data_IF_730558722922
#
_entry.id   IF_730558722922
#
_cell.length_a   1.000
_cell.length_b   1.000
_cell.length_c   1.000
_cell.angle_alpha   90.00
_cell.angle_beta   90.00
_cell.angle_gamma   90.00
#
_symmetry.space_group_name_H-M   'P 1'
#
loop_
_entity.id
_entity.type
_entity.pdbx_description
1 polymer ?
#
# COMPACT_ATOMS: atom_id res chain seq x y z
N UNK A 1 -42.59 -3.87 15.90
CA UNK A 1 -42.17 -5.45 16.93
C UNK A 1 -41.45 -6.54 16.39
N UNK A 2 -40.26 -6.58 16.36
CA UNK A 2 -39.33 -7.49 16.01
C UNK A 2 -39.62 -8.62 16.33
N UNK A 3 -39.75 -9.38 15.77
CA UNK A 3 -40.47 -10.95 15.88
C UNK A 3 -39.32 -11.92 16.32
N UNK A 4 -38.95 -12.16 17.47
CA UNK A 4 -37.84 -13.00 17.98
C UNK A 4 -38.65 -14.62 17.53
N UNK A 5 -38.44 -14.76 16.58
CA UNK A 5 -38.37 -16.62 15.97
C UNK A 5 -37.43 -16.92 16.35
N UNK A 6 -37.37 -17.62 17.51
CA UNK A 6 -36.61 -18.89 17.94
C UNK A 6 -36.28 -20.25 17.01
N UNK A 7 -35.09 -19.82 16.63
CA UNK A 7 -34.62 -20.96 15.88
C UNK A 7 -34.68 -22.57 16.59
N UNK A 8 -35.00 -22.59 17.85
CA UNK A 8 -35.64 -23.85 18.73
C UNK A 8 -36.88 -24.65 18.08
N UNK A 9 -38.12 -23.96 17.30
CA UNK A 9 -38.69 -24.52 17.09
C UNK A 9 -38.62 -25.27 15.60
N UNK A 10 -37.45 -24.94 15.11
CA UNK A 10 -37.82 -25.03 13.92
C UNK A 10 -36.72 -26.69 13.01
N UNK A 11 -35.84 -26.68 14.24
CA UNK A 11 -35.01 -28.02 14.21
C UNK A 11 -35.35 -29.46 14.67
N UNK A 12 -36.82 -29.25 15.29
CA UNK A 12 -37.15 -30.42 15.62
C UNK A 12 -37.73 -31.87 14.88
N UNK A 13 -37.97 -31.49 14.21
CA UNK A 13 -38.72 -32.25 12.99
C UNK A 13 -37.55 -32.93 11.99
N UNK A 14 -36.43 -32.44 12.09
CA UNK A 14 -35.07 -32.82 11.42
C UNK A 14 -34.58 -34.43 11.74
N UNK A 15 -34.37 -35.38 10.90
CA UNK A 15 -33.73 -36.46 11.64
C UNK A 15 -32.54 -36.47 12.48
N UNK A 16 -32.31 -37.91 12.68
CA UNK A 16 -31.09 -37.81 13.91
C UNK A 16 -29.90 -37.59 13.15
N UNK A 17 -29.73 -37.68 12.23
CA UNK A 17 -28.37 -37.33 11.01
C UNK A 17 -28.06 -36.06 11.38
N UNK A 18 -29.11 -35.01 10.40
CA UNK A 18 -29.24 -33.73 10.15
C UNK A 18 -29.07 -33.61 11.92
N UNK A 19 -29.14 -33.72 13.08
CA UNK A 19 -29.43 -33.07 14.59
C UNK A 19 -27.78 -33.62 14.99
N UNK A 20 -27.20 -34.24 14.32
CA UNK A 20 -25.60 -34.67 14.82
C UNK A 20 -24.83 -34.08 13.80
N UNK A 21 -25.34 -33.66 12.09
CA UNK A 21 -24.53 -32.91 11.50
C UNK A 21 -24.44 -31.24 12.49
N UNK A 22 -25.42 -31.01 12.15
CA UNK A 22 -25.75 -29.16 12.89
C UNK A 22 -24.72 -29.11 14.36
N UNK A 23 -24.80 -30.29 15.09
CA UNK A 23 -24.11 -30.28 16.39
C UNK A 23 -22.49 -30.09 16.13
N UNK A 24 -22.49 -31.30 14.71
CA UNK A 24 -20.77 -31.17 14.55
C UNK A 24 -20.52 -29.96 14.24
N UNK A 25 -20.98 -29.69 13.29
CA UNK A 25 -20.86 -28.43 12.56
C UNK A 25 -20.59 -26.92 13.49
N UNK A 26 -21.53 -27.12 14.04
CA UNK A 26 -21.74 -25.78 15.49
C UNK A 26 -20.35 -25.71 16.51
N UNK A 27 -19.75 -27.16 16.96
CA UNK A 27 -18.67 -27.31 17.47
C UNK A 27 -17.57 -27.03 16.61
N UNK A 28 -17.49 -27.52 15.47
CA UNK A 28 -16.40 -27.12 14.99
C UNK A 28 -16.11 -25.14 14.45
N UNK A 29 -17.01 -24.65 13.98
CA UNK A 29 -17.41 -23.29 13.89
C UNK A 29 -16.84 -22.81 15.40
N UNK A 30 -17.48 -23.20 15.91
CA UNK A 30 -16.96 -23.05 17.64
C UNK A 30 -15.13 -23.00 18.08
N UNK A 31 -14.87 -23.98 17.65
CA UNK A 31 -13.57 -24.05 18.33
C UNK A 31 -12.23 -23.47 16.96
N UNK A 32 -12.95 -22.97 16.05
CA UNK A 32 -12.06 -22.08 14.82
C UNK A 32 -12.54 -20.94 15.49
N UNK A 33 -13.60 -20.27 15.97
CA UNK A 33 -13.91 -19.20 16.00
C UNK A 33 -12.79 -18.66 17.14
N UNK A 34 -12.79 -19.58 18.49
CA UNK A 34 -11.91 -19.80 19.60
C UNK A 34 -10.45 -19.62 18.89
N UNK A 35 -9.88 -20.54 17.91
CA UNK A 35 -8.70 -20.63 17.71
C UNK A 35 -8.16 -19.19 17.11
N UNK A 36 -9.18 -18.69 16.76
CA UNK A 36 -8.83 -17.24 15.78
C UNK A 36 -8.66 -15.99 16.56
N UNK A 37 -9.42 -16.10 17.83
CA UNK A 37 -9.69 -15.08 19.02
C UNK A 37 -8.48 -15.57 19.59
N UNK A 38 -7.63 -16.47 19.88
CA UNK A 38 -6.36 -16.60 20.19
C UNK A 38 -5.28 -16.50 19.22
N UNK A 39 -5.46 -16.61 18.10
CA UNK A 39 -4.22 -16.12 17.12
C UNK A 39 -4.00 -14.97 17.32
N UNK A 40 -5.21 -13.93 17.03
CA UNK A 40 -5.54 -12.57 17.27
C UNK A 40 -4.43 -11.88 18.86
N UNK A 41 -5.52 -12.85 20.10
CA UNK A 41 -4.85 -12.39 21.27
C UNK A 41 -3.09 -12.65 21.40
N UNK A 42 -2.58 -13.74 20.49
CA UNK A 42 -1.09 -14.44 20.71
C UNK A 42 -0.17 -13.62 19.24
N UNK A 43 -0.79 -12.76 18.12
CA UNK A 43 -0.54 -11.91 17.21
C UNK A 43 0.57 -11.02 18.37
N UNK A 44 1.74 -11.44 19.14
CA UNK A 44 2.42 -11.23 19.40
C UNK A 44 3.28 -9.61 19.67
N UNK A 45 2.92 -9.53 20.81
CA UNK A 45 4.25 -8.07 21.43
C UNK A 45 5.26 -7.54 20.56
N UNK A 46 4.89 -7.26 19.44
CA UNK A 46 5.91 -6.87 18.10
C UNK A 46 5.92 -5.48 18.50
N UNK A 47 6.81 -4.57 18.92
CA UNK A 47 7.52 -3.50 19.28
C UNK A 47 6.51 -2.28 18.40
N UNK A 48 5.59 -1.33 18.96
CA UNK A 48 6.10 -0.14 19.28
C UNK A 48 5.24 0.82 20.19
N UNK A 49 5.31 1.20 20.75
CA UNK A 49 4.86 2.62 21.75
C UNK A 49 3.02 2.53 21.89
N UNK A 50 3.12 2.93 23.64
CA UNK A 50 1.92 2.96 24.29
C UNK A 50 0.97 3.70 23.20
N UNK A 51 -0.27 3.04 23.86
CA UNK A 51 -1.40 3.14 24.25
C UNK A 51 -1.71 4.97 24.44
N UNK A 52 -3.03 5.22 24.23
CA UNK A 52 -3.44 7.18 23.91
C UNK A 52 -2.70 7.54 22.91
N UNK A 53 -2.99 7.81 22.04
CA UNK A 53 -3.39 9.14 21.37
C UNK A 53 -4.15 9.40 19.92
N UNK A 54 -5.47 9.28 19.48
CA UNK A 54 -5.96 9.76 18.61
C UNK A 54 -5.33 10.92 18.03
N UNK A 55 -4.66 11.12 17.40
CA UNK A 55 -3.60 11.70 15.89
C UNK A 55 -2.50 11.84 16.30
N UNK A 56 -1.44 11.13 17.12
CA UNK A 56 -0.13 11.34 16.52
C UNK A 56 0.75 10.44 15.66
N UNK A 57 0.78 10.93 14.26
CA UNK A 57 1.20 9.93 13.56
C UNK A 57 2.66 9.80 13.85
N UNK A 58 3.28 8.74 13.18
CA UNK A 58 4.60 8.46 13.38
C UNK A 58 6.15 9.43 13.92
N UNK A 59 6.08 8.95 15.48
CA UNK A 59 6.97 9.91 15.97
C UNK A 59 8.61 8.95 15.79
N UNK A 60 8.78 7.74 15.13
CA UNK A 60 10.07 7.34 14.90
C UNK A 60 10.89 8.11 14.14
N UNK A 61 12.48 8.02 14.85
CA UNK A 61 13.09 9.44 13.66
C UNK A 61 13.51 8.44 12.35
N UNK A 62 13.13 7.86 11.63
CA UNK A 62 12.98 7.39 10.33
C UNK A 62 11.51 8.67 9.65
N UNK A 63 10.56 8.50 10.71
CA UNK A 63 9.37 8.91 10.27
C UNK A 63 9.47 10.41 10.30
N UNK A 64 9.98 11.11 11.26
CA UNK A 64 10.30 12.65 11.33
C UNK A 64 11.20 13.16 10.30
N UNK A 65 11.73 12.53 10.23
CA UNK A 65 12.85 13.13 9.04
C UNK A 65 12.17 12.69 7.49
N UNK A 66 11.88 11.56 7.13
CA UNK A 66 10.95 11.45 5.76
C UNK A 66 9.71 12.37 5.48
N UNK A 67 8.99 12.57 6.68
CA UNK A 67 8.08 13.30 6.99
C UNK A 67 8.44 14.97 6.40
N UNK A 68 9.32 15.39 7.47
CA UNK A 68 10.11 16.66 7.27
C UNK A 68 10.79 16.99 5.95
N UNK A 69 11.16 15.89 5.19
CA UNK A 69 11.62 15.91 3.97
C UNK A 69 10.82 16.24 2.95
N UNK A 70 9.71 15.31 3.15
CA UNK A 70 8.19 15.53 2.14
C UNK A 70 7.68 16.82 1.95
N UNK A 71 7.63 17.43 2.97
CA UNK A 71 6.88 18.76 3.84
C UNK A 71 7.95 20.01 3.03
N UNK A 72 9.31 19.49 2.81
CA UNK A 72 10.07 20.52 2.12
C UNK A 72 10.09 20.88 0.85
N UNK A 73 9.42 19.98 -0.16
CA UNK A 73 9.26 20.06 -1.56
C UNK A 73 7.93 20.19 -1.84
N UNK A 74 6.59 20.38 -0.96
CA UNK A 74 5.56 20.75 -0.87
C UNK A 74 5.71 22.17 -1.19
N UNK A 75 4.68 22.98 -1.54
CA UNK A 75 4.27 24.58 -1.64
C UNK A 75 2.71 24.59 -1.80
N UNK A 76 2.94 24.75 -0.66
CA UNK A 76 1.28 24.74 0.24
C UNK A 76 0.37 26.03 -0.06
N UNK A 77 1.13 26.90 -0.95
CA UNK A 77 0.52 27.96 -1.83
C UNK A 77 -0.50 27.35 -2.99
N UNK A 78 -0.25 26.43 -3.32
CA UNK A 78 -1.14 25.98 -4.37
C UNK A 78 -2.12 25.18 -4.00
N UNK A 79 -3.22 25.02 -4.79
CA UNK A 79 -4.43 23.61 -4.56
C UNK A 79 -4.25 22.70 -5.01
N UNK A 80 -4.28 21.86 -4.03
CA UNK A 80 -3.94 20.06 -4.52
C UNK A 80 -5.61 19.99 -5.49
N UNK A 81 -6.79 20.52 -4.82
CA UNK A 81 -7.34 19.78 -6.25
C UNK A 81 -7.19 20.68 -7.39
N UNK A 82 -6.76 21.60 -7.71
CA UNK A 82 -6.70 22.52 -9.35
C UNK A 82 -5.26 21.78 -9.78
N UNK A 83 -4.25 21.85 -8.95
CA UNK A 83 -3.06 21.10 -9.39
C UNK A 83 -2.07 20.59 -8.79
N UNK A 84 -2.14 19.28 -8.40
CA UNK A 84 -1.66 18.77 -7.69
C UNK A 84 -0.20 18.36 -8.10
N UNK A 85 0.13 18.19 -8.72
CA UNK A 85 2.23 18.25 -9.39
C UNK A 85 2.42 19.74 -8.76
N UNK A 86 2.25 20.87 -9.04
CA UNK A 86 2.60 21.90 -8.68
C UNK A 86 2.36 22.11 -6.81
N UNK A 87 1.26 21.75 -6.33
CA UNK A 87 1.14 21.75 -4.71
C UNK A 87 2.12 20.60 -4.35
N UNK A 88 2.58 19.27 -4.73
CA UNK A 88 3.41 18.14 -4.14
C UNK A 88 5.07 18.58 -4.73
N UNK A 89 5.55 19.26 -5.40
CA UNK A 89 6.69 19.50 -6.40
C UNK A 89 6.97 21.03 -6.23
N UNK A 90 6.29 21.58 -6.18
CA UNK A 90 6.39 23.27 -6.71
C UNK A 90 7.38 23.77 -5.61
N UNK A 91 8.37 23.43 -4.91
CA UNK A 91 9.08 24.18 -3.71
C UNK A 91 10.18 23.17 -4.16
N UNK A 92 10.37 21.91 -4.53
CA UNK A 92 11.59 21.51 -5.52
C UNK A 92 11.71 22.05 -6.40
N UNK A 93 11.08 22.13 -7.10
CA UNK A 93 10.94 22.73 -8.63
C UNK A 93 11.69 24.10 -8.86
N UNK A 94 11.08 25.08 -7.71
CA UNK A 94 12.41 26.08 -7.15
C UNK A 94 13.34 26.03 -7.17
N UNK A 95 13.79 25.11 -6.05
CA UNK A 95 15.03 25.26 -5.53
C UNK A 95 15.84 24.12 -6.50
N UNK A 96 15.09 23.54 -7.05
CA UNK A 96 16.65 22.28 -8.03
C UNK A 96 16.49 23.92 -9.33
N UNK A 97 15.92 24.57 -9.79
CA UNK A 97 15.92 25.96 -10.85
C UNK A 97 15.19 24.54 -12.04
N UNK A 98 14.44 25.34 -12.84
CA UNK A 98 14.54 23.90 -14.07
C UNK A 98 15.64 24.07 -14.63
N UNK A 99 16.95 23.50 -14.36
CA UNK A 99 17.32 22.97 -15.39
C UNK A 99 18.43 22.21 -13.97
N UNK A 100 17.50 20.84 -14.12
CA UNK A 100 18.27 19.31 -14.13
C UNK A 100 18.71 19.90 -15.36
N UNK A 101 20.27 20.04 -15.43
CA UNK A 101 20.55 20.65 -16.46
C UNK A 101 20.58 20.03 -17.80
N UNK A 102 19.50 20.89 -18.85
CA UNK A 102 18.92 20.41 -19.76
C UNK A 102 19.84 19.43 -20.96
N UNK A 103 21.06 20.55 -21.19
CA UNK A 103 22.41 20.05 -21.55
C UNK A 103 22.71 19.09 -20.93
N UNK A 104 23.10 18.71 -19.85
CA UNK A 104 23.21 17.32 -19.14
C UNK A 104 22.31 16.05 -19.93
N UNK A 105 21.09 16.03 -19.76
CA UNK A 105 20.05 15.26 -20.17
C UNK A 105 20.50 14.85 -21.85
N UNK A 106 20.70 16.44 -22.56
CA UNK A 106 20.57 16.18 -23.96
C UNK A 106 21.94 15.66 -24.31
N UNK A 107 23.48 15.90 -23.62
CA UNK A 107 24.62 15.34 -24.21
C UNK A 107 24.30 13.74 -23.36
N UNK A 108 23.90 13.39 -22.45
CA UNK A 108 24.04 11.79 -21.89
C UNK A 108 22.88 11.20 -23.04
N UNK A 109 21.63 12.23 -23.60
CA UNK A 109 20.90 11.86 -24.91
C UNK A 109 21.53 11.47 -25.96
N UNK A 110 22.33 11.85 -26.73
CA UNK A 110 22.89 12.09 -27.56
C UNK A 110 24.40 10.85 -27.61
N UNK A 111 25.08 10.59 -26.77
CA UNK A 111 26.30 9.21 -26.52
C UNK A 111 25.49 8.14 -26.12
N UNK A 112 24.22 8.21 -25.52
CA UNK A 112 23.16 6.84 -26.04
C UNK A 112 22.89 6.88 -27.33
N UNK A 113 22.31 7.72 -27.77
CA UNK A 113 22.09 7.54 -29.43
C UNK A 113 23.20 7.31 -29.88
N UNK A 114 24.21 7.68 -30.58
CA UNK A 114 25.39 7.30 -31.17
C UNK A 114 25.91 6.00 -31.13
N UNK A 115 26.01 5.52 -28.97
CA UNK A 115 25.99 3.87 -29.46
C UNK A 115 25.09 3.00 -29.83
N UNK A 116 23.76 2.96 -30.17
CA UNK A 116 22.97 2.81 -30.66
C UNK A 116 22.83 2.77 -31.85
N UNK A 117 23.34 4.16 -32.73
CA UNK A 117 23.33 4.09 -33.88
C UNK A 117 24.68 3.41 -34.34
N UNK A 118 25.80 3.12 -33.72
CA UNK A 118 26.75 2.09 -33.85
C UNK A 118 26.80 0.45 -33.66
N UNK A 119 25.61 0.42 -32.93
CA UNK A 119 24.89 -1.25 -33.19
C UNK A 119 24.05 -1.22 -34.05
N UNK A 120 23.18 -0.42 -34.44
CA UNK A 120 22.63 -0.90 -35.48
C UNK A 120 23.87 -0.69 -36.74
N UNK A 121 24.70 0.19 -37.23
CA UNK A 121 25.39 0.22 -38.37
C UNK A 121 26.73 -1.28 -38.60
N UNK A 122 26.71 -1.81 -37.15
CA UNK A 122 27.17 -3.77 -37.44
C UNK A 122 25.55 -4.60 -37.79
N UNK A 123 24.88 -4.28 -37.28
CA UNK A 123 23.49 -5.70 -38.25
C UNK A 123 23.45 -4.84 -39.80
N UNK A 124 23.57 -3.90 -40.40
CA UNK A 124 23.41 -4.19 -41.64
C UNK A 124 24.69 -4.54 -42.68
N UNK A 125 26.37 -4.50 -41.62
CA UNK A 125 27.30 -4.95 -42.30
C UNK A 125 27.12 -6.48 -42.36
N UNK A 126 26.30 -7.18 -40.84
CA UNK A 126 26.16 -8.69 -40.82
C UNK A 126 25.57 -9.46 -41.71
N UNK A 127 24.42 -8.16 -42.37
CA UNK A 127 23.27 -8.65 -43.68
C UNK A 127 23.59 -8.45 -44.93
N UNK A 128 25.05 -7.83 -45.10
CA UNK A 128 26.01 -7.64 -46.26
C UNK A 128 26.85 -8.69 -46.59
N UNK A 129 27.29 -9.66 -46.17
CA UNK A 129 28.41 -10.52 -45.97
C UNK A 129 27.47 -11.79 -45.93
#
# INVERSE_FOLDING_TARGET
>A
MVTKGGCQGWLQQRTNLEKTLLSLSCILILTLVLLILVGIAFKGKSSDVSDSEEKLGCLNAECIKTAGHILSLMDERRDPCSNFYDYACGSFNQASGHSIAQNSIDSVYYSIKDLLESESALMWISSTV
#
